data_IF_803938557668
#
_entry.id   IF_803938557668
#
_cell.length_a   1.000
_cell.length_b   1.000
_cell.length_c   1.000
_cell.angle_alpha   90.00
_cell.angle_beta   90.00
_cell.angle_gamma   90.00
#
_symmetry.space_group_name_H-M   'P 1'
#
loop_
_entity.id
_entity.type
_entity.pdbx_description
1 polymer ?
#
# COMPACT_ATOMS: atom_id res chain seq x y z
N UNK A 1 -22.07 -37.74 -78.53
CA UNK A 1 -21.63 -37.60 -77.41
C UNK A 1 -21.37 -36.03 -76.84
N UNK A 2 -22.78 -35.32 -76.61
CA UNK A 2 -22.46 -34.05 -76.26
C UNK A 2 -22.84 -33.55 -75.21
N UNK A 3 -23.88 -33.82 -73.61
CA UNK A 3 -24.57 -33.40 -73.02
C UNK A 3 -24.65 -33.95 -71.69
N UNK A 4 -23.41 -35.17 -71.19
CA UNK A 4 -23.02 -35.00 -69.94
C UNK A 4 -21.71 -34.38 -68.99
N UNK A 5 -21.33 -33.14 -69.95
CA UNK A 5 -20.72 -32.12 -69.21
C UNK A 5 -21.53 -31.19 -68.57
N UNK A 6 -22.84 -30.91 -68.93
CA UNK A 6 -23.58 -29.83 -68.72
C UNK A 6 -23.83 -29.69 -67.49
N UNK A 7 -24.33 -31.05 -67.14
CA UNK A 7 -24.83 -31.13 -66.14
C UNK A 7 -24.37 -31.51 -64.67
N UNK A 8 -22.81 -31.57 -65.29
CA UNK A 8 -21.93 -31.86 -63.92
C UNK A 8 -21.60 -30.21 -63.67
N UNK A 9 -21.87 -29.18 -64.74
CA UNK A 9 -21.14 -28.03 -63.93
C UNK A 9 -22.65 -27.31 -63.18
N UNK A 10 -23.62 -27.85 -63.79
CA UNK A 10 -24.65 -27.18 -63.11
C UNK A 10 -24.93 -27.71 -62.29
N UNK A 11 -24.77 -28.88 -61.29
CA UNK A 11 -24.91 -29.37 -60.00
C UNK A 11 -24.09 -28.88 -59.35
N UNK A 12 -22.83 -28.90 -59.86
CA UNK A 12 -21.79 -28.01 -58.91
C UNK A 12 -21.58 -26.40 -58.44
N UNK A 13 -23.00 -25.65 -59.84
CA UNK A 13 -23.38 -24.68 -59.06
C UNK A 13 -24.25 -24.77 -58.15
N UNK A 14 -24.93 -24.96 -57.99
CA UNK A 14 -26.14 -25.53 -56.92
C UNK A 14 -25.73 -25.91 -55.89
N UNK A 15 -24.55 -27.09 -55.46
CA UNK A 15 -24.31 -26.80 -53.98
C UNK A 15 -23.44 -25.37 -53.60
N UNK A 16 -22.70 -24.64 -54.47
CA UNK A 16 -22.05 -23.16 -53.89
C UNK A 16 -22.56 -22.08 -53.28
N UNK A 17 -24.22 -22.35 -53.37
CA UNK A 17 -25.25 -21.27 -53.50
C UNK A 17 -25.42 -21.19 -51.82
N UNK A 18 -25.29 -22.77 -51.29
CA UNK A 18 -26.05 -23.23 -49.99
C UNK A 18 -24.19 -22.90 -48.83
N UNK A 19 -23.56 -22.64 -48.89
CA UNK A 19 -22.60 -21.96 -48.22
C UNK A 19 -21.89 -21.04 -48.04
N UNK A 20 -21.91 -19.98 -48.69
CA UNK A 20 -21.77 -18.54 -48.32
C UNK A 20 -22.73 -18.00 -47.90
N UNK A 21 -22.64 -18.09 -46.61
CA UNK A 21 -22.99 -17.09 -45.52
C UNK A 21 -23.89 -16.50 -45.20
N UNK A 22 -24.69 -17.32 -43.98
CA UNK A 22 -25.23 -17.44 -43.00
C UNK A 22 -24.55 -16.00 -41.96
N UNK A 23 -24.79 -15.23 -42.21
CA UNK A 23 -24.12 -14.02 -41.38
C UNK A 23 -24.91 -12.66 -40.81
N UNK A 24 -26.24 -13.06 -39.76
CA UNK A 24 -26.68 -12.36 -39.95
C UNK A 24 -26.12 -11.06 -39.00
N UNK A 25 -26.31 -9.67 -39.84
CA UNK A 25 -26.16 -8.29 -39.17
C UNK A 25 -27.16 -8.13 -38.03
N UNK A 26 -27.66 -8.57 -37.19
CA UNK A 26 -28.30 -7.91 -36.73
C UNK A 26 -28.04 -6.52 -36.13
N UNK A 27 -28.42 -5.20 -36.58
CA UNK A 27 -28.56 -4.20 -36.48
C UNK A 27 -28.93 -4.08 -34.57
N UNK A 28 -28.12 -4.43 -34.07
CA UNK A 28 -28.81 -3.47 -32.36
C UNK A 28 -28.76 -2.16 -32.17
N UNK A 29 -30.08 -2.05 -32.29
CA UNK A 29 -30.82 -0.66 -32.00
C UNK A 29 -30.51 -0.78 -30.83
N UNK A 30 -29.15 0.42 -30.52
CA UNK A 30 -28.86 0.71 -29.13
C UNK A 30 -30.09 1.33 -28.97
N UNK A 31 -31.36 0.95 -27.78
CA UNK A 31 -31.80 0.99 -26.68
C UNK A 31 -31.16 2.14 -25.61
N UNK A 32 -30.94 3.51 -26.30
CA UNK A 32 -30.15 4.43 -25.40
C UNK A 32 -31.44 4.51 -23.84
N UNK A 33 -30.66 3.38 -22.77
CA UNK A 33 -31.43 3.96 -21.32
C UNK A 33 -30.56 4.95 -20.77
N UNK A 34 -31.64 6.06 -20.07
CA UNK A 34 -31.23 7.32 -19.38
C UNK A 34 -30.00 6.61 -18.94
N UNK A 35 -28.67 7.59 -18.76
CA UNK A 35 -27.96 7.58 -18.13
C UNK A 35 -27.87 7.90 -16.90
N UNK A 36 -28.00 6.77 -15.69
CA UNK A 36 -27.90 7.11 -14.81
C UNK A 36 -26.85 8.35 -14.49
N UNK A 37 -26.85 9.33 -13.42
CA UNK A 37 -25.68 9.99 -13.40
C UNK A 37 -25.15 9.32 -12.51
N UNK A 38 -23.98 9.37 -13.04
CA UNK A 38 -22.27 8.96 -12.27
C UNK A 38 -22.19 9.55 -10.83
N UNK A 39 -21.94 8.66 -10.04
CA UNK A 39 -21.97 9.04 -8.74
C UNK A 39 -20.65 10.05 -8.69
N UNK A 40 -20.83 11.26 -7.77
CA UNK A 40 -20.12 12.37 -7.85
C UNK A 40 -18.65 11.59 -7.31
N UNK A 41 -17.55 11.21 -7.70
CA UNK A 41 -16.52 10.85 -7.44
C UNK A 41 -15.98 12.36 -6.01
N UNK A 42 -16.38 11.29 -5.09
CA UNK A 42 -15.65 12.07 -3.71
C UNK A 42 -14.26 12.09 -3.89
N UNK A 43 -13.25 13.48 -3.88
CA UNK A 43 -12.58 13.16 -3.80
C UNK A 43 -11.37 12.18 -3.29
N UNK A 44 -10.97 11.48 -3.73
CA UNK A 44 -9.75 10.33 -2.81
C UNK A 44 -8.87 10.82 -1.55
N UNK A 45 -9.15 11.37 -0.71
CA UNK A 45 -9.00 12.04 0.70
C UNK A 45 -7.74 11.28 0.97
N UNK A 46 -6.48 11.46 0.37
CA UNK A 46 -5.22 11.39 0.72
C UNK A 46 -5.14 11.32 2.32
N UNK A 47 -4.92 10.36 2.94
CA UNK A 47 -4.30 9.95 4.19
C UNK A 47 -3.17 10.85 4.17
N UNK A 48 -3.80 11.44 5.42
CA UNK A 48 -1.87 12.38 5.85
C UNK A 48 -1.96 12.23 7.47
N UNK A 49 -0.31 12.50 7.79
CA UNK A 49 -0.63 12.73 8.89
C UNK A 49 -0.81 14.79 9.91
N UNK A 50 -1.27 14.68 10.53
CA UNK A 50 -1.95 15.68 11.14
C UNK A 50 -1.12 16.29 12.46
N UNK A 51 -0.56 14.94 13.20
CA UNK A 51 -0.16 15.40 14.28
C UNK A 51 1.19 14.30 14.52
N UNK A 52 2.53 14.46 15.43
CA UNK A 52 3.26 13.86 15.95
C UNK A 52 3.15 13.61 17.05
N UNK A 53 2.68 12.48 17.85
CA UNK A 53 2.30 12.67 19.27
C UNK A 53 3.85 12.17 19.99
N UNK A 54 4.59 11.64 19.49
CA UNK A 54 6.07 10.94 19.92
C UNK A 54 7.13 10.31 18.74
N UNK A 55 8.26 10.40 19.21
CA UNK A 55 8.69 9.49 17.75
C UNK A 55 7.96 8.37 16.85
N UNK A 56 7.08 7.71 17.66
CA UNK A 56 6.68 6.68 16.57
C UNK A 56 5.10 6.46 16.96
N UNK A 57 4.70 7.38 17.38
CA UNK A 57 2.67 7.43 17.42
C UNK A 57 2.41 8.80 16.42
N UNK A 58 1.72 8.33 15.80
CA UNK A 58 1.14 9.25 14.01
C UNK A 58 -0.44 9.25 14.57
N UNK A 59 -0.56 10.68 14.30
CA UNK A 59 -2.24 10.55 14.24
C UNK A 59 -2.99 11.34 12.81
N UNK A 60 -3.76 10.38 12.15
CA UNK A 60 -3.91 10.53 11.10
C UNK A 60 -4.87 11.53 10.59
N UNK A 61 -5.08 12.03 9.03
CA UNK A 61 -6.54 12.66 9.28
C UNK A 61 -8.06 11.99 8.98
N UNK A 62 -8.10 10.96 9.15
CA UNK A 62 -9.25 10.07 9.36
C UNK A 62 -9.68 10.05 10.86
N UNK A 63 -8.59 10.55 11.60
CA UNK A 63 -8.92 10.05 12.95
C UNK A 63 -8.09 9.29 13.77
N UNK A 64 -7.59 8.34 13.12
CA UNK A 64 -7.32 7.02 13.48
C UNK A 64 -5.48 7.50 14.57
N UNK A 65 -5.11 6.83 15.11
CA UNK A 65 -3.60 6.61 15.31
C UNK A 65 -2.77 5.67 14.84
N UNK A 66 -1.78 5.68 14.30
CA UNK A 66 -0.56 5.07 13.73
C UNK A 66 0.43 4.90 14.55
N UNK A 67 0.61 3.56 15.00
CA UNK A 67 1.74 3.50 15.76
C UNK A 67 2.86 2.59 15.26
N UNK A 68 4.15 2.95 14.76
CA UNK A 68 5.23 2.14 14.68
C UNK A 68 5.52 1.00 14.85
N UNK A 69 5.35 -0.40 14.12
CA UNK A 69 5.86 -1.27 14.62
C UNK A 69 7.17 -1.73 14.50
N UNK A 70 7.54 -2.61 16.20
CA UNK A 70 8.62 -3.12 16.58
C UNK A 70 9.68 -2.17 16.84
N UNK A 71 9.60 -0.74 17.34
CA UNK A 71 10.24 0.32 17.64
C UNK A 71 9.02 1.09 18.94
N UNK A 72 10.21 1.68 19.84
CA UNK A 72 9.82 2.61 20.86
C UNK A 72 10.25 3.79 21.09
N UNK A 73 9.96 4.96 20.95
CA UNK A 73 10.76 6.36 20.59
C UNK A 73 10.51 6.58 22.39
N UNK A 74 11.22 7.26 22.70
CA UNK A 74 11.04 7.85 24.43
C UNK A 74 9.55 8.61 24.33
N UNK A 75 8.95 8.45 25.53
CA UNK A 75 7.91 9.10 25.93
C UNK A 75 8.06 10.34 26.65
N UNK A 76 6.70 11.22 26.26
CA UNK A 76 6.41 12.86 27.47
C UNK A 76 7.84 12.94 28.33
N UNK A 77 8.64 13.69 28.43
CA UNK A 77 9.35 13.80 29.31
C UNK A 77 10.54 13.01 30.10
N UNK A 78 10.80 11.95 29.15
CA UNK A 78 11.99 10.86 28.92
C UNK A 78 12.56 11.99 28.19
N UNK A 79 14.78 11.39 28.20
CA UNK A 79 15.53 12.17 27.61
C UNK A 79 15.18 11.68 26.03
N UNK A 80 15.29 12.72 25.32
CA UNK A 80 15.53 12.07 23.66
C UNK A 80 14.36 12.29 22.94
N UNK A 81 13.03 13.09 23.82
CA UNK A 81 11.39 13.09 23.34
C UNK A 81 11.43 13.77 22.50
N UNK A 82 12.02 15.26 22.75
CA UNK A 82 12.15 16.00 21.93
C UNK A 82 12.89 15.68 20.47
N UNK A 83 14.00 15.17 20.46
CA UNK A 83 14.38 14.51 19.56
C UNK A 83 13.97 14.23 18.72
N UNK A 84 13.64 12.76 19.13
CA UNK A 84 12.36 11.93 18.74
C UNK A 84 11.91 12.03 17.80
N UNK A 85 10.75 13.20 18.23
CA UNK A 85 9.15 14.27 17.81
C UNK A 85 10.09 14.88 16.39
N UNK A 86 10.58 15.87 17.11
CA UNK A 86 11.45 16.55 15.82
C UNK A 86 12.04 16.06 15.06
N UNK A 87 12.65 15.07 14.99
CA UNK A 87 13.39 14.09 13.97
C UNK A 87 12.14 13.24 12.52
N UNK A 88 11.17 12.73 13.17
CA UNK A 88 9.88 12.44 13.07
C UNK A 88 9.31 13.44 12.39
N UNK A 89 8.77 14.66 12.65
CA UNK A 89 8.17 15.54 12.08
C UNK A 89 8.93 16.26 10.83
N UNK A 90 10.26 16.63 10.99
CA UNK A 90 11.13 16.60 9.59
C UNK A 90 11.29 16.14 8.60
N UNK A 91 10.88 14.86 8.97
CA UNK A 91 10.96 13.34 8.06
C UNK A 91 9.46 13.54 7.49
N UNK A 92 8.24 13.23 8.12
CA UNK A 92 7.26 13.50 7.41
C UNK A 92 6.50 14.65 7.01
N UNK A 93 6.86 15.70 7.49
CA UNK A 93 5.86 16.48 7.37
C UNK A 93 6.19 17.38 5.60
N UNK A 94 4.64 17.28 5.10
CA UNK A 94 4.57 17.77 3.62
C UNK A 94 5.32 16.78 2.52
N UNK A 95 5.47 16.16 2.89
CA UNK A 95 5.47 14.79 2.00
C UNK A 95 4.80 13.76 2.06
N UNK A 96 4.65 12.83 1.14
CA UNK A 96 4.03 11.58 0.64
C UNK A 96 4.46 10.62 1.09
N UNK A 97 3.25 9.92 2.23
CA UNK A 97 3.91 9.08 2.91
C UNK A 97 2.94 7.66 2.16
N UNK A 98 3.55 6.55 3.04
CA UNK A 98 2.95 5.22 2.59
C UNK A 98 3.26 4.24 3.89
N UNK A 99 2.12 3.54 4.31
CA UNK A 99 2.31 2.58 4.84
C UNK A 99 2.11 1.41 4.96
N UNK A 100 2.77 0.35 5.58
CA UNK A 100 2.97 -1.14 5.35
C UNK A 100 1.86 -1.55 7.04
N UNK A 101 1.77 -3.06 6.30
CA UNK A 101 1.45 -3.61 7.97
C UNK A 101 1.78 -4.76 7.68
N UNK A 102 2.02 -5.51 8.91
CA UNK A 102 1.88 -6.69 9.16
C UNK A 102 0.44 -7.76 8.32
N UNK A 103 0.72 -9.20 8.20
CA UNK A 103 -0.36 -9.94 7.51
C UNK A 103 -1.41 -10.10 8.87
N UNK A 104 -0.76 -9.84 9.86
CA UNK A 104 -1.20 -10.28 11.50
C UNK A 104 -0.94 -9.17 12.46
N UNK A 105 -1.94 -9.21 13.62
CA UNK A 105 -1.52 -7.90 14.32
C UNK A 105 -0.77 -6.85 13.83
N UNK A 106 -2.26 -6.22 12.95
CA UNK A 106 -2.17 -4.78 12.80
C UNK A 106 -2.56 -3.76 13.71
N UNK A 107 -3.37 -4.45 14.77
CA UNK A 107 -3.84 -3.53 15.96
C UNK A 107 -3.38 -4.05 17.11
N UNK A 108 -3.03 -2.76 17.90
CA UNK A 108 -2.99 -3.40 19.25
C UNK A 108 -4.02 -3.04 20.37
N UNK A 109 -3.94 -3.30 21.75
CA UNK A 109 -4.63 -3.51 22.50
C UNK A 109 -5.14 -2.17 23.29
N UNK A 110 -4.72 -0.73 22.50
CA UNK A 110 -5.41 0.36 22.68
C UNK A 110 -6.13 0.55 21.60
N UNK A 111 -6.26 -0.04 20.59
CA UNK A 111 -7.06 0.61 19.62
C UNK A 111 -6.17 1.54 18.03
N UNK A 112 -5.34 0.82 18.55
CA UNK A 112 -3.89 1.80 17.18
C UNK A 112 -3.26 1.05 16.02
N UNK A 113 -3.37 1.28 15.03
CA UNK A 113 -3.22 0.68 13.56
C UNK A 113 -1.58 0.31 14.13
N UNK A 114 -1.39 -0.50 14.04
CA UNK A 114 0.34 -0.92 13.91
C UNK A 114 0.85 -1.01 12.47
N UNK A 115 1.91 -0.74 12.07
CA UNK A 115 2.80 -0.75 11.19
C UNK A 115 3.86 -0.24 10.28
N UNK A 116 4.27 -0.29 9.40
CA UNK A 116 5.57 0.89 9.15
C UNK A 116 5.31 2.08 8.25
N UNK A 117 6.20 3.07 8.32
CA UNK A 117 5.81 4.51 7.46
C UNK A 117 7.25 4.48 6.57
N UNK A 118 6.55 4.72 5.61
CA UNK A 118 7.81 4.88 4.21
C UNK A 118 7.25 6.30 3.51
N UNK A 119 8.72 7.24 3.46
CA UNK A 119 8.79 8.22 3.18
C UNK A 119 9.79 8.59 2.16
N UNK A 120 9.40 8.56 0.55
CA UNK A 120 10.72 8.36 -0.09
C UNK A 120 10.96 7.08 -0.58
N UNK A 121 10.49 6.42 -0.17
CA UNK A 121 11.10 4.56 0.16
C UNK A 121 11.94 4.76 1.33
N UNK A 122 12.31 5.55 2.11
CA UNK A 122 13.14 5.20 3.48
C UNK A 122 12.07 5.14 4.52
N UNK A 123 12.46 3.57 5.16
CA UNK A 123 11.63 3.36 6.25
C UNK A 123 11.93 4.44 7.95
N UNK A 124 10.82 4.75 7.95
CA UNK A 124 10.87 6.03 9.64
C UNK A 124 11.53 5.26 10.67
N UNK A 125 10.74 4.08 10.92
CA UNK A 125 10.92 3.14 11.82
C UNK A 125 12.69 2.73 12.11
N UNK A 126 13.16 2.29 10.74
CA UNK A 126 14.49 1.86 10.64
C UNK A 126 15.31 3.26 11.27
N UNK A 127 15.06 4.47 10.30
CA UNK A 127 15.78 5.74 10.57
C UNK A 127 15.88 6.30 12.35
N UNK A 128 14.66 6.07 13.01
CA UNK A 128 14.69 6.47 14.41
C UNK A 128 15.24 5.65 15.03
N UNK A 129 15.41 3.66 14.91
CA UNK A 129 16.43 3.31 15.25
C UNK A 129 18.14 3.91 15.61
N UNK A 130 18.09 3.81 14.00
CA UNK A 130 19.36 4.19 13.43
C UNK A 130 19.66 5.20 14.30
N UNK A 131 19.28 6.46 14.06
CA UNK A 131 19.73 7.68 14.74
C UNK A 131 19.65 7.49 16.43
N UNK A 132 19.29 5.97 16.86
CA UNK A 132 19.14 6.19 18.61
C UNK A 132 18.10 6.92 18.86
N UNK A 133 16.87 7.04 18.43
CA UNK A 133 15.77 7.95 19.04
C UNK A 133 14.76 6.85 19.13
N UNK A 134 15.15 5.89 18.94
CA UNK A 134 13.73 5.09 19.52
C UNK A 134 14.93 3.31 19.59
N UNK A 135 14.35 2.28 20.20
CA UNK A 135 14.83 0.93 20.74
C UNK A 135 13.71 0.26 19.98
N UNK A 136 14.39 -1.03 20.09
CA UNK A 136 13.84 -2.43 19.62
C UNK A 136 13.15 -2.64 20.13
N UNK A 137 11.90 -2.96 19.95
CA UNK A 137 10.84 -3.73 20.49
C UNK A 137 10.43 -5.29 19.47
N UNK A 138 10.65 -6.79 20.61
CA UNK A 138 10.79 -7.73 20.23
C UNK A 138 9.43 -8.37 20.62
N UNK A 139 8.92 -8.93 19.88
CA UNK A 139 7.70 -9.70 20.42
C UNK A 139 7.80 -11.06 20.36
N UNK A 140 8.35 -11.68 21.31
CA UNK A 140 8.90 -13.40 21.72
C UNK A 140 7.93 -14.38 21.15
N UNK A 141 6.35 -14.07 21.35
CA UNK A 141 5.53 -14.74 21.55
C UNK A 141 4.72 -14.81 20.11
N UNK A 142 5.66 -14.13 19.32
CA UNK A 142 4.54 -13.73 17.71
C UNK A 142 5.77 -14.39 16.51
N UNK A 143 5.25 -13.98 15.52
CA UNK A 143 6.12 -14.87 14.55
C UNK A 143 6.84 -13.59 14.41
N UNK A 144 8.42 -13.88 14.00
CA UNK A 144 9.00 -12.63 13.20
C UNK A 144 8.63 -11.71 12.28
N UNK A 145 9.07 -10.23 13.06
CA UNK A 145 8.73 -9.29 11.66
C UNK A 145 9.36 -8.88 11.15
N UNK A 146 8.79 -7.98 9.30
CA UNK A 146 9.30 -7.96 8.44
C UNK A 146 10.82 -7.56 8.79
N UNK A 147 10.79 -6.80 9.52
CA UNK A 147 11.99 -5.43 9.26
C UNK A 147 13.11 -5.70 10.63
N UNK A 148 12.31 -7.05 11.60
CA UNK A 148 13.44 -7.65 12.61
C UNK A 148 14.76 -7.43 12.80
N UNK A 149 15.43 -8.31 11.68
CA UNK A 149 17.25 -8.08 11.37
C UNK A 149 17.47 -6.75 11.37
N UNK A 150 16.89 -5.98 10.45
CA UNK A 150 17.24 -4.70 9.92
C UNK A 150 17.57 -4.10 11.20
N UNK A 151 16.20 -4.07 12.35
CA UNK A 151 15.73 -3.26 13.56
C UNK A 151 17.12 -3.46 14.48
N UNK A 152 17.38 -4.93 14.69
CA UNK A 152 18.54 -5.26 15.47
C UNK A 152 19.85 -4.56 15.35
N UNK A 153 19.74 -4.65 13.54
CA UNK A 153 21.20 -3.90 12.95
C UNK A 153 21.42 -2.88 13.15
N UNK A 154 20.93 -2.02 13.33
CA UNK A 154 20.94 -0.59 13.31
C UNK A 154 20.84 0.18 14.36
N UNK A 155 20.29 -0.92 15.71
CA UNK A 155 20.24 -0.65 17.38
C UNK A 155 21.77 -1.17 17.58
N UNK A 156 22.09 -1.95 17.11
CA UNK A 156 23.63 -2.22 17.47
C UNK A 156 24.56 -1.23 17.06
N UNK A 157 24.16 -0.91 15.94
CA UNK A 157 25.51 0.16 15.63
C UNK A 157 25.06 1.28 16.18
N UNK A 158 23.72 2.03 16.21
CA UNK A 158 23.35 3.17 17.44
C UNK A 158 24.17 3.48 18.74
N UNK A 159 24.39 1.73 19.32
CA UNK A 159 24.74 1.60 20.35
C UNK A 159 26.46 1.92 20.36
N UNK A 160 26.90 0.99 19.94
CA UNK A 160 28.25 1.09 19.54
C UNK A 160 28.58 2.48 19.26
N UNK A 161 27.95 3.32 18.46
CA UNK A 161 28.03 4.74 17.96
C UNK A 161 27.60 5.83 19.60
N UNK A 162 26.98 4.82 20.09
CA UNK A 162 26.74 5.68 21.20
C UNK A 162 25.78 7.18 20.80
N UNK A 163 24.75 6.56 20.23
CA UNK A 163 24.01 7.33 19.71
C UNK A 163 22.52 7.61 20.31
N UNK A 164 21.83 9.36 20.51
CA UNK A 164 20.84 9.15 21.47
C UNK A 164 20.86 8.39 22.06
N UNK A 165 19.39 8.21 22.51
CA UNK A 165 19.29 6.92 23.86
C UNK A 165 20.52 6.70 24.79
N UNK A 166 21.04 6.17 24.01
CA UNK A 166 22.47 4.96 23.96
C UNK A 166 23.70 5.99 24.79
N UNK A 167 23.69 7.34 24.63
CA UNK A 167 24.85 8.40 24.98
C UNK A 167 25.43 8.26 26.52
N UNK A 168 24.93 6.74 27.14
CA UNK A 168 25.84 6.29 28.06
C UNK A 168 26.93 5.55 28.09
#
# INVERSE_FOLDING_TARGET
>A
MKNKAIYFVLTFLLMFISFFSGGYLERQKIKSSPISPIPLISPIQKLTVIEVSDGDTLKLSDGKTFRLYGVNAPEVKEPYYEEAKAFTENLILEKEISFEQEKNYKEDKFGRELGYVFIDGVNLNIELVRNGLARVVLYEKRAKIKYQDELIQVEQKAKEMKLGIWKK
#
